data_IF_174650595027
#
_entry.id   IF_174650595027
#
_cell.length_a   1.000
_cell.length_b   1.000
_cell.length_c   1.000
_cell.angle_alpha   90.00
_cell.angle_beta   90.00
_cell.angle_gamma   90.00
#
_symmetry.space_group_name_H-M   'P 1'
#
loop_
_entity.id
_entity.type
_entity.pdbx_description
1 polymer ?
#
# COMPACT_ATOMS: atom_id res chain seq x y z
N UNK A 1 -51.01 15.26 -1.02
CA UNK A 1 -50.42 15.49 0.43
C UNK A 1 -48.93 15.50 0.98
N UNK A 2 -49.08 16.57 1.41
CA UNK A 2 -47.93 16.86 2.65
C UNK A 2 -46.64 16.37 2.58
N UNK A 3 -45.70 16.76 3.14
CA UNK A 3 -45.63 18.57 4.23
C UNK A 3 -43.87 18.74 3.67
N UNK A 4 -43.64 20.17 3.40
CA UNK A 4 -42.60 20.85 3.20
C UNK A 4 -42.24 21.26 4.76
N UNK A 5 -41.12 20.80 5.02
CA UNK A 5 -40.41 21.39 6.22
C UNK A 5 -39.32 22.16 5.41
N UNK A 6 -39.53 23.42 5.19
CA UNK A 6 -38.50 24.39 5.44
C UNK A 6 -37.91 24.88 6.78
N UNK A 7 -36.74 24.86 6.75
CA UNK A 7 -36.13 25.08 7.98
C UNK A 7 -35.63 26.94 7.12
N UNK A 8 -35.99 27.74 8.21
CA UNK A 8 -35.74 29.38 8.19
C UNK A 8 -34.36 29.21 8.37
N UNK A 9 -33.84 29.86 8.02
CA UNK A 9 -31.96 29.96 8.68
C UNK A 9 -32.25 31.47 9.07
N UNK A 10 -32.51 31.87 10.15
CA UNK A 10 -32.60 33.12 10.69
C UNK A 10 -31.16 33.41 11.18
N UNK A 11 -30.70 34.42 10.33
CA UNK A 11 -29.29 34.89 10.72
C UNK A 11 -29.62 36.24 11.23
N UNK A 12 -29.37 35.75 12.63
CA UNK A 12 -28.70 36.66 13.39
C UNK A 12 -27.75 37.64 12.98
N UNK A 13 -27.76 38.89 12.36
CA UNK A 13 -26.71 39.79 12.71
C UNK A 13 -25.87 40.15 14.08
N UNK A 14 -25.17 40.00 14.37
CA UNK A 14 -24.44 40.62 15.84
C UNK A 14 -23.43 41.23 15.13
N UNK A 15 -24.18 42.92 15.15
CA UNK A 15 -22.96 43.56 15.11
C UNK A 15 -22.02 44.19 15.82
N UNK A 16 -20.85 43.20 16.17
CA UNK A 16 -19.85 43.72 17.19
C UNK A 16 -19.35 44.97 16.47
N UNK A 17 -19.41 45.86 17.64
CA UNK A 17 -18.88 47.59 17.35
C UNK A 17 -17.35 47.16 18.25
N UNK A 18 -16.32 46.82 17.27
CA UNK A 18 -14.52 47.41 17.78
C UNK A 18 -14.68 48.89 18.23
N UNK A 19 -14.39 49.23 19.78
CA UNK A 19 -14.02 49.84 20.09
C UNK A 19 -12.55 49.46 20.97
N UNK A 20 -11.74 49.59 19.88
CA UNK A 20 -10.60 49.91 20.17
C UNK A 20 -10.02 50.68 21.06
N UNK A 21 -9.68 50.42 22.42
CA UNK A 21 -8.93 51.56 23.13
C UNK A 21 -7.70 51.07 23.57
N UNK A 22 -6.48 51.98 23.59
CA UNK A 22 -5.54 51.46 23.03
C UNK A 22 -5.10 52.62 24.31
N UNK A 23 -4.97 51.81 25.74
CA UNK A 23 -4.77 52.73 27.09
C UNK A 23 -2.99 52.22 27.06
N UNK A 24 -2.56 53.14 26.47
CA UNK A 24 -1.00 53.58 26.51
C UNK A 24 -1.07 54.45 28.60
N UNK A 25 -0.39 53.64 29.24
CA UNK A 25 -0.41 54.07 30.65
C UNK A 25 0.40 55.17 30.53
N UNK A 26 0.44 55.77 31.43
CA UNK A 26 0.87 57.49 31.13
C UNK A 26 0.33 57.81 33.07
N UNK A 27 1.30 58.12 34.11
CA UNK A 27 0.64 58.50 35.25
C UNK A 27 0.24 59.80 35.54
N UNK A 28 -0.75 60.45 36.46
CA UNK A 28 -1.32 61.48 36.35
C UNK A 28 -0.34 62.33 37.05
N UNK A 29 0.31 63.06 36.50
CA UNK A 29 1.10 64.57 37.87
C UNK A 29 -0.42 65.64 38.10
N UNK A 30 0.10 66.42 39.19
CA UNK A 30 -0.61 66.67 39.26
C UNK A 30 -1.15 68.15 39.30
N UNK A 31 -2.65 68.74 39.30
CA UNK A 31 -3.10 70.13 38.57
C UNK A 31 -2.95 70.97 40.10
N UNK A 32 -2.53 72.06 39.94
CA UNK A 32 -2.87 73.13 41.08
C UNK A 32 -3.58 73.80 41.03
N UNK A 33 -4.07 74.79 42.23
CA UNK A 33 -4.92 76.14 42.06
C UNK A 33 -6.07 76.49 43.71
N UNK A 34 -5.95 77.03 44.31
CA UNK A 34 -5.51 78.40 45.03
C UNK A 34 -5.24 77.94 46.31
N UNK A 35 -4.49 79.30 47.18
CA UNK A 35 -4.09 79.07 48.53
C UNK A 35 -5.72 79.67 49.77
N UNK A 36 -6.34 79.43 50.44
CA UNK A 36 -7.35 79.81 51.56
C UNK A 36 -6.56 79.59 52.46
N UNK A 37 -6.42 80.97 52.45
CA UNK A 37 -5.73 80.94 54.15
C UNK A 37 -6.67 80.97 55.63
N UNK A 38 -6.43 80.23 56.67
CA UNK A 38 -7.09 80.05 57.72
C UNK A 38 -6.15 80.43 58.57
N UNK A 39 -6.75 81.71 59.26
CA UNK A 39 -5.86 81.97 60.70
C UNK A 39 -6.49 81.63 61.96
N UNK A 40 -5.95 81.32 62.74
CA UNK A 40 -7.28 80.68 64.18
C UNK A 40 -7.35 80.99 64.96
N UNK A 41 -8.81 81.43 65.27
CA UNK A 41 -9.51 81.98 66.31
C UNK A 41 -9.88 80.85 67.23
N UNK A 42 -9.36 80.89 68.51
CA UNK A 42 -9.85 80.23 69.81
C UNK A 42 -11.36 80.95 70.51
N UNK A 43 -11.82 80.13 70.88
CA UNK A 43 -13.06 81.03 71.77
C UNK A 43 -14.02 79.90 71.78
N UNK A 44 -14.18 79.09 73.30
CA UNK A 44 -14.99 79.37 73.86
C UNK A 44 -15.84 77.55 74.15
N UNK A 45 -15.50 77.26 75.03
CA UNK A 45 -16.72 75.96 75.47
C UNK A 45 -17.92 76.26 75.72
N UNK A 46 -18.71 76.14 75.05
CA UNK A 46 -20.29 75.82 75.78
C UNK A 46 -20.87 74.50 75.39
N UNK A 47 -20.98 73.79 77.05
CA UNK A 47 -21.15 72.19 76.54
C UNK A 47 -22.90 72.21 76.51
N UNK A 48 -23.82 71.54 75.89
CA UNK A 48 -25.07 71.75 75.61
C UNK A 48 -25.57 70.41 76.77
N UNK A 49 -26.38 70.84 77.21
CA UNK A 49 -27.44 69.37 78.36
C UNK A 49 -28.45 69.42 77.54
N UNK A 50 -28.81 67.98 77.24
CA UNK A 50 -30.16 67.05 77.36
C UNK A 50 -31.20 67.45 76.48
N UNK A 51 -31.09 66.14 75.99
CA UNK A 51 -32.68 65.49 75.52
C UNK A 51 -33.03 64.90 74.30
N UNK A 52 -32.55 65.21 72.71
CA UNK A 52 -33.20 64.55 71.62
C UNK A 52 -31.61 63.94 70.63
N UNK A 53 -30.30 64.37 71.56
CA UNK A 53 -28.92 63.80 71.00
C UNK A 53 -28.83 62.09 70.74
N UNK A 54 -29.78 61.39 71.81
CA UNK A 54 -29.62 59.94 71.19
C UNK A 54 -30.41 59.38 70.10
N UNK A 55 -31.29 60.06 68.93
CA UNK A 55 -31.80 59.23 68.62
C UNK A 55 -31.25 59.65 67.02
N UNK A 56 -30.60 60.90 66.80
CA UNK A 56 -30.14 61.33 65.59
C UNK A 56 -28.89 60.62 65.72
N UNK A 57 -28.40 60.42 66.44
CA UNK A 57 -26.82 59.70 66.98
C UNK A 57 -27.17 58.67 66.52
N UNK A 58 -28.13 57.52 66.61
CA UNK A 58 -28.37 56.27 66.67
C UNK A 58 -28.60 55.72 65.41
N UNK A 59 -29.53 57.16 64.57
CA UNK A 59 -29.45 56.41 63.12
C UNK A 59 -28.26 56.46 61.98
N UNK A 60 -27.28 57.91 62.70
CA UNK A 60 -26.25 57.85 61.84
C UNK A 60 -25.47 56.20 61.96
N UNK A 61 -25.22 56.17 63.16
CA UNK A 61 -24.34 55.35 63.97
C UNK A 61 -25.21 53.61 62.92
N UNK A 62 -26.61 53.21 62.41
CA UNK A 62 -27.30 52.30 61.67
C UNK A 62 -26.67 52.69 60.66
N UNK A 63 -26.59 53.70 60.10
CA UNK A 63 -26.17 53.90 58.59
C UNK A 63 -24.52 53.45 58.10
N UNK A 64 -24.13 54.21 59.19
CA UNK A 64 -22.28 53.33 59.19
C UNK A 64 -22.34 52.12 59.33
N UNK A 65 -23.16 51.03 59.92
CA UNK A 65 -23.26 49.62 60.26
C UNK A 65 -23.85 49.03 59.33
N UNK A 66 -24.82 49.48 58.30
CA UNK A 66 -25.25 49.02 56.72
C UNK A 66 -24.13 49.45 56.17
N UNK A 67 -23.69 50.27 55.82
CA UNK A 67 -22.34 50.73 54.68
C UNK A 67 -21.28 49.78 54.87
N UNK A 68 -20.93 49.36 56.40
CA UNK A 68 -19.92 49.34 56.59
C UNK A 68 -20.38 47.13 56.35
N UNK A 69 -21.58 46.84 56.60
CA UNK A 69 -22.17 45.59 55.96
C UNK A 69 -22.25 45.15 54.37
N UNK A 70 -22.20 46.34 53.95
CA UNK A 70 -22.38 46.12 52.49
C UNK A 70 -20.76 46.42 51.57
N UNK A 71 -20.10 46.98 52.31
CA UNK A 71 -18.85 47.19 52.09
C UNK A 71 -18.09 45.22 52.32
N UNK A 72 -18.40 44.92 53.46
CA UNK A 72 -17.98 43.75 53.38
C UNK A 72 -18.20 43.08 52.45
N UNK A 73 -19.60 42.48 52.37
CA UNK A 73 -19.97 41.89 51.67
C UNK A 73 -19.78 41.97 49.57
N UNK A 74 -19.50 43.37 49.26
CA UNK A 74 -18.87 43.87 48.30
C UNK A 74 -17.22 43.08 48.41
N UNK A 75 -16.84 43.32 48.85
CA UNK A 75 -15.39 42.76 49.28
C UNK A 75 -15.33 41.22 49.04
N UNK A 76 -16.61 40.97 49.76
CA UNK A 76 -16.56 39.05 49.62
C UNK A 76 -16.49 38.46 47.91
N UNK A 77 -18.09 39.14 47.57
CA UNK A 77 -18.11 39.18 46.32
C UNK A 77 -17.09 39.08 45.27
N UNK A 78 -16.31 40.25 45.59
CA UNK A 78 -14.98 40.69 44.91
C UNK A 78 -14.06 40.04 44.63
N UNK A 79 -13.48 38.95 46.22
CA UNK A 79 -12.87 38.28 46.31
C UNK A 79 -12.96 36.70 45.16
N UNK A 80 -14.12 36.40 45.24
CA UNK A 80 -15.18 34.85 45.00
C UNK A 80 -14.97 35.34 42.95
N UNK A 81 -14.95 36.98 42.92
CA UNK A 81 -14.39 37.11 41.44
C UNK A 81 -13.06 36.60 40.83
N UNK A 82 -12.47 37.03 41.79
CA UNK A 82 -11.04 36.54 41.54
C UNK A 82 -10.85 35.44 40.79
N UNK A 83 -11.44 34.49 42.53
CA UNK A 83 -11.12 33.28 42.25
C UNK A 83 -11.37 32.43 40.99
N UNK A 84 -13.01 32.88 40.88
CA UNK A 84 -13.34 32.32 39.51
C UNK A 84 -12.97 33.24 38.32
N UNK A 85 -11.85 33.74 38.37
CA UNK A 85 -11.11 33.82 36.99
C UNK A 85 -9.76 33.10 37.02
N UNK A 86 -9.07 33.26 38.13
CA UNK A 86 -8.36 32.80 38.23
C UNK A 86 -8.54 31.09 37.90
N UNK A 87 -9.44 30.22 37.99
CA UNK A 87 -9.92 29.02 37.69
C UNK A 87 -10.48 28.87 36.04
N UNK A 88 -11.22 30.03 35.40
CA UNK A 88 -10.84 30.08 34.42
C UNK A 88 -10.16 29.84 33.87
N UNK A 89 -9.19 30.78 34.05
CA UNK A 89 -7.80 31.38 33.36
C UNK A 89 -6.81 29.76 33.02
N UNK A 90 -7.06 28.85 34.48
CA UNK A 90 -6.22 27.56 34.30
C UNK A 90 -7.00 26.69 33.89
N UNK A 91 -8.31 26.94 33.51
CA UNK A 91 -9.08 25.74 32.28
C UNK A 91 -8.87 26.37 31.26
N UNK A 92 -8.65 27.57 30.79
CA UNK A 92 -8.55 28.22 29.20
C UNK A 92 -6.80 27.85 29.43
N UNK A 93 -6.30 27.68 29.80
CA UNK A 93 -4.51 27.04 29.64
C UNK A 93 -4.63 25.75 29.56
N UNK A 94 -5.46 25.13 30.30
CA UNK A 94 -6.07 23.23 30.50
C UNK A 94 -6.21 23.24 29.18
N UNK A 95 -7.24 23.87 28.79
CA UNK A 95 -7.79 23.24 27.36
C UNK A 95 -7.14 23.48 25.74
N UNK A 96 -6.12 25.26 26.23
CA UNK A 96 -5.36 25.05 25.15
C UNK A 96 -4.24 24.20 24.73
N UNK A 97 -3.91 23.40 26.22
CA UNK A 97 -2.60 22.46 26.35
C UNK A 97 -3.03 21.24 25.63
N UNK A 98 -4.18 21.09 25.84
CA UNK A 98 -4.87 19.65 25.51
C UNK A 98 -4.93 19.59 23.93
N UNK A 99 -5.76 20.78 23.49
CA UNK A 99 -5.83 20.99 22.12
C UNK A 99 -4.22 20.75 21.17
N UNK A 100 -3.43 21.42 21.67
CA UNK A 100 -2.18 21.54 21.11
C UNK A 100 -1.73 20.02 21.24
N UNK A 101 -1.87 19.51 22.15
CA UNK A 101 -1.56 17.79 22.54
C UNK A 101 -2.52 17.31 21.09
N UNK A 102 -3.25 17.13 21.27
CA UNK A 102 -4.71 16.45 20.35
C UNK A 102 -3.99 16.58 18.83
N UNK A 103 -3.77 18.15 18.68
CA UNK A 103 -3.49 18.17 17.29
C UNK A 103 -1.89 17.69 16.95
N UNK A 104 -1.31 17.48 18.44
CA UNK A 104 0.35 16.57 17.57
C UNK A 104 0.19 15.40 17.58
N UNK A 105 -0.85 15.07 18.45
CA UNK A 105 -0.94 13.42 18.71
C UNK A 105 -2.24 13.09 16.75
N UNK A 106 -2.63 13.93 16.66
CA UNK A 106 -3.80 13.68 15.02
C UNK A 106 -2.35 13.36 14.28
N UNK A 107 -1.87 14.43 14.17
CA UNK A 107 -0.69 14.73 12.99
C UNK A 107 0.23 13.43 13.11
N UNK A 108 0.72 12.74 14.24
CA UNK A 108 1.67 11.71 14.51
C UNK A 108 0.87 9.95 14.41
N UNK A 109 -0.51 10.34 14.18
CA UNK A 109 -1.35 8.73 14.17
C UNK A 109 -1.90 8.65 13.30
N UNK A 110 -2.41 10.02 12.56
CA UNK A 110 -3.18 9.75 11.00
C UNK A 110 -2.46 10.14 9.77
N UNK A 111 -2.41 10.00 9.08
CA UNK A 111 -1.89 10.23 7.41
C UNK A 111 -2.43 12.22 7.52
N UNK A 112 -1.42 12.91 6.54
CA UNK A 112 -1.63 14.21 6.35
C UNK A 112 -2.44 13.70 4.83
N UNK A 113 -3.32 14.88 5.00
CA UNK A 113 -4.25 15.31 3.58
C UNK A 113 -2.77 14.64 1.97
N UNK A 114 -1.86 15.13 2.34
CA UNK A 114 -1.22 15.12 1.51
C UNK A 114 -0.39 13.68 1.43
N UNK A 115 0.06 13.00 2.20
CA UNK A 115 0.71 11.87 2.41
C UNK A 115 -0.73 10.66 1.57
N UNK A 116 -2.13 11.47 1.63
CA UNK A 116 -2.87 10.49 0.99
C UNK A 116 -3.29 10.80 -0.64
N UNK A 117 -2.70 12.42 -0.62
CA UNK A 117 -2.53 12.75 -2.26
C UNK A 117 -1.37 11.90 -3.13
N UNK A 118 -0.71 12.17 -2.22
CA UNK A 118 1.01 10.70 -2.88
C UNK A 118 0.67 9.46 -2.42
N UNK A 119 0.19 8.70 -2.49
CA UNK A 119 -0.27 7.66 -2.38
C UNK A 119 -1.54 7.27 -3.49
N UNK A 120 -2.35 8.45 -3.63
CA UNK A 120 -3.49 8.35 -4.92
C UNK A 120 -2.52 8.33 -6.06
N UNK A 121 -1.16 9.53 -6.09
CA UNK A 121 -0.81 9.64 -7.11
C UNK A 121 0.50 8.34 -7.57
N UNK A 122 0.82 7.59 -6.95
CA UNK A 122 1.63 6.22 -6.64
C UNK A 122 0.57 5.14 -7.51
N UNK A 123 -0.69 5.39 -6.97
CA UNK A 123 -1.30 4.15 -7.31
C UNK A 123 -1.89 4.14 -8.36
N UNK A 124 -1.75 5.45 -8.99
CA UNK A 124 -2.48 5.58 -10.62
C UNK A 124 -1.11 5.70 -11.53
N UNK A 125 -0.32 5.75 -10.99
CA UNK A 125 1.06 5.36 -11.53
C UNK A 125 1.09 3.80 -11.94
N UNK A 126 0.84 3.27 -10.83
CA UNK A 126 1.33 1.47 -11.37
C UNK A 126 0.06 1.29 -11.68
N UNK A 127 -1.11 1.69 -11.69
CA UNK A 127 -2.01 1.45 -12.47
C UNK A 127 -1.39 1.34 -14.33
N UNK A 128 -1.14 2.96 -14.45
CA UNK A 128 -0.15 3.16 -15.80
C UNK A 128 0.20 1.76 -15.98
N UNK A 129 1.58 1.76 -15.09
CA UNK A 129 2.13 0.65 -15.72
C UNK A 129 1.73 -0.94 -15.81
N UNK A 130 1.05 -1.19 -15.14
CA UNK A 130 0.16 -2.08 -15.33
C UNK A 130 -0.21 -2.49 -16.57
N UNK A 131 -1.13 -1.15 -17.11
CA UNK A 131 -1.36 -1.37 -18.32
C UNK A 131 -0.83 -1.30 -19.31
N UNK A 132 0.34 -0.69 -19.44
CA UNK A 132 1.52 -0.71 -20.16
C UNK A 132 1.79 -2.31 -20.70
N UNK A 133 2.13 -3.35 -19.30
CA UNK A 133 3.13 -4.33 -19.63
C UNK A 133 1.68 -5.20 -19.59
N UNK A 134 0.23 -5.30 -19.09
CA UNK A 134 -0.31 -6.26 -20.13
C UNK A 134 -0.34 -5.88 -21.74
N UNK A 135 -0.17 -4.42 -22.05
CA UNK A 135 -0.12 -4.20 -23.78
C UNK A 135 1.00 -4.93 -24.10
N UNK A 136 2.24 -4.75 -23.46
CA UNK A 136 3.58 -5.44 -24.14
C UNK A 136 3.33 -7.49 -24.04
N UNK A 137 2.57 -7.71 -22.68
CA UNK A 137 2.67 -9.10 -22.70
C UNK A 137 1.53 -9.56 -23.66
N UNK A 138 0.63 -9.08 -24.47
CA UNK A 138 -0.60 -9.23 -24.97
C UNK A 138 0.35 -9.51 -26.90
N UNK A 139 1.10 -8.22 -26.64
CA UNK A 139 1.32 -8.51 -28.26
C UNK A 139 2.75 -9.65 -28.19
N UNK A 140 3.15 -10.10 -26.84
CA UNK A 140 4.64 -10.76 -26.97
C UNK A 140 3.80 -12.38 -26.85
N UNK A 141 2.35 -12.43 -26.82
CA UNK A 141 1.43 -13.59 -26.71
C UNK A 141 0.98 -13.35 -28.25
N UNK A 142 0.88 -12.48 -28.85
CA UNK A 142 0.44 -12.58 -30.51
C UNK A 142 1.95 -12.94 -31.43
N UNK A 143 2.79 -12.34 -30.96
CA UNK A 143 4.14 -13.02 -31.75
C UNK A 143 4.34 -14.34 -31.38
N UNK A 144 4.17 -14.83 -30.34
CA UNK A 144 4.19 -16.56 -29.98
C UNK A 144 3.15 -17.12 -31.16
N UNK A 145 2.13 -16.68 -30.95
CA UNK A 145 0.92 -17.56 -31.69
C UNK A 145 1.02 -17.41 -33.28
N UNK A 146 1.90 -16.69 -33.62
CA UNK A 146 2.31 -16.11 -34.77
C UNK A 146 3.62 -17.26 -35.68
N UNK A 147 4.30 -17.64 -34.24
CA UNK A 147 5.27 -18.32 -33.97
C UNK A 147 4.72 -20.08 -34.58
N UNK A 148 3.92 -19.79 -33.44
CA UNK A 148 2.95 -21.57 -32.97
C UNK A 148 2.13 -22.02 -34.31
N UNK A 149 1.67 -20.73 -35.04
CA UNK A 149 1.48 -20.93 -35.82
C UNK A 149 1.49 -21.27 -37.77
N UNK A 150 3.19 -20.52 -37.99
CA UNK A 150 3.77 -21.45 -38.23
C UNK A 150 4.37 -22.37 -38.23
N UNK A 151 4.45 -23.05 -37.30
CA UNK A 151 5.16 -24.09 -37.03
C UNK A 151 4.38 -25.28 -37.52
N UNK A 152 3.21 -24.98 -36.79
CA UNK A 152 1.67 -25.68 -37.44
C UNK A 152 1.22 -25.75 -38.81
N UNK A 153 1.42 -24.92 -39.69
CA UNK A 153 1.32 -25.00 -40.88
C UNK A 153 2.35 -25.45 -41.78
N UNK A 154 3.80 -25.58 -40.91
CA UNK A 154 4.58 -26.12 -41.63
C UNK A 154 5.00 -27.45 -42.13
N UNK A 155 4.96 -28.03 -42.94
CA UNK A 155 5.38 -29.26 -43.98
C UNK A 155 6.17 -30.22 -42.58
N UNK A 156 5.39 -30.91 -42.22
CA UNK A 156 6.03 -32.31 -41.58
C UNK A 156 7.00 -32.56 -42.72
N UNK A 157 8.49 -32.66 -41.96
CA UNK A 157 9.58 -33.31 -42.75
C UNK A 157 9.25 -34.48 -43.09
N UNK A 158 8.97 -34.53 -44.29
CA UNK A 158 8.48 -36.13 -44.91
C UNK A 158 9.04 -37.10 -44.42
N UNK A 159 8.38 -37.99 -43.48
CA UNK A 159 9.13 -39.08 -42.87
C UNK A 159 9.86 -39.66 -43.28
N UNK A 160 11.22 -39.94 -43.18
CA UNK A 160 12.14 -40.39 -43.58
C UNK A 160 11.64 -41.75 -44.25
N UNK A 161 12.49 -42.11 -45.64
CA UNK A 161 12.11 -43.01 -46.20
C UNK A 161 11.72 -44.27 -45.64
N UNK A 162 10.43 -44.89 -44.96
CA UNK A 162 9.92 -45.88 -44.32
C UNK A 162 11.30 -47.12 -44.45
N UNK A 163 12.54 -46.83 -43.49
CA UNK A 163 13.41 -47.90 -43.49
C UNK A 163 12.79 -49.09 -43.48
N UNK A 164 13.02 -50.38 -44.53
CA UNK A 164 11.93 -51.82 -44.84
C UNK A 164 13.18 -52.24 -43.62
N UNK A 165 12.63 -52.13 -42.39
CA UNK A 165 13.15 -52.66 -41.09
C UNK A 165 12.27 -54.17 -41.49
N UNK A 166 12.92 -55.36 -41.17
CA UNK A 166 12.55 -56.47 -41.76
C UNK A 166 11.32 -56.87 -40.94
N UNK A 167 10.39 -57.54 -40.56
CA UNK A 167 9.09 -57.71 -39.97
C UNK A 167 10.37 -58.88 -39.03
N UNK A 168 9.52 -58.88 -37.41
CA UNK A 168 10.15 -59.54 -36.56
C UNK A 168 10.33 -61.12 -36.99
N UNK A 169 11.39 -61.67 -37.41
CA UNK A 169 11.95 -62.94 -37.48
C UNK A 169 11.11 -64.05 -36.61
N UNK A 170 10.73 -64.87 -37.37
CA UNK A 170 10.20 -66.70 -36.21
C UNK A 170 10.94 -67.35 -36.44
N UNK A 171 12.13 -66.89 -36.58
CA UNK A 171 13.89 -67.73 -36.37
C UNK A 171 14.83 -67.08 -35.99
N UNK A 172 15.69 -67.60 -35.27
CA UNK A 172 17.39 -67.37 -34.87
C UNK A 172 18.04 -66.51 -35.76
N UNK A 173 17.90 -64.82 -35.68
CA UNK A 173 18.71 -64.34 -36.38
C UNK A 173 19.44 -63.32 -35.40
N UNK A 174 20.84 -62.92 -36.25
CA UNK A 174 21.25 -61.62 -35.60
C UNK A 174 20.95 -60.14 -36.37
N UNK A 175 20.58 -59.24 -35.24
CA UNK A 175 20.31 -58.38 -36.18
C UNK A 175 22.03 -57.46 -36.31
N UNK A 176 21.76 -56.92 -37.62
CA UNK A 176 23.33 -55.94 -37.89
C UNK A 176 22.50 -54.34 -38.64
N UNK A 177 23.12 -53.78 -38.18
CA UNK A 177 22.94 -52.21 -39.30
C UNK A 177 24.20 -52.18 -40.08
N UNK A 178 23.41 -51.44 -40.66
CA UNK A 178 24.31 -51.80 -41.96
C UNK A 178 25.04 -50.08 -41.99
N UNK A 179 26.74 -49.71 -42.21
CA UNK A 179 27.50 -48.93 -42.03
C UNK A 179 27.55 -48.47 -42.96
N UNK A 180 28.28 -47.11 -43.34
CA UNK A 180 28.47 -46.56 -44.54
C UNK A 180 29.81 -47.22 -44.84
N UNK A 181 29.63 -47.75 -46.56
CA UNK A 181 30.90 -48.33 -47.15
C UNK A 181 30.97 -49.85 -46.79
N UNK A 182 29.82 -50.79 -46.29
CA UNK A 182 29.78 -51.70 -45.68
C UNK A 182 28.60 -52.75 -47.26
N UNK A 183 28.94 -53.58 -47.77
CA UNK A 183 28.09 -54.32 -48.87
C UNK A 183 28.02 -55.48 -47.97
N UNK A 184 26.74 -56.18 -48.81
CA UNK A 184 26.22 -57.33 -48.18
C UNK A 184 27.26 -58.70 -48.33
N UNK A 185 27.78 -58.82 -49.15
CA UNK A 185 29.03 -59.59 -49.24
C UNK A 185 29.98 -59.68 -48.41
N UNK A 186 30.72 -58.06 -47.64
CA UNK A 186 31.74 -57.97 -46.80
C UNK A 186 30.99 -58.20 -45.26
N UNK A 187 29.75 -57.67 -45.29
CA UNK A 187 29.08 -58.54 -43.93
C UNK A 187 28.77 -60.01 -43.68
N UNK A 188 28.41 -60.60 -44.53
CA UNK A 188 28.34 -61.94 -44.84
C UNK A 188 29.56 -62.64 -44.46
N UNK A 189 30.77 -62.60 -45.54
CA UNK A 189 32.21 -62.81 -44.74
C UNK A 189 32.17 -62.55 -43.17
N UNK A 190 31.93 -61.39 -42.49
CA UNK A 190 32.27 -61.41 -41.54
C UNK A 190 31.84 -61.94 -39.94
N UNK A 191 30.41 -62.46 -40.47
CA UNK A 191 29.46 -63.19 -39.68
C UNK A 191 29.47 -64.75 -40.30
N UNK A 192 29.84 -65.08 -40.95
CA UNK A 192 30.16 -66.24 -41.71
C UNK A 192 31.73 -66.68 -40.86
N UNK A 193 32.91 -65.65 -40.49
CA UNK A 193 33.89 -66.02 -40.12
C UNK A 193 33.78 -66.15 -38.22
N UNK A 194 32.82 -65.14 -37.64
CA UNK A 194 32.41 -65.08 -36.70
C UNK A 194 31.61 -66.70 -35.93
N UNK A 195 30.75 -67.26 -36.61
CA UNK A 195 30.07 -67.96 -36.72
C UNK A 195 30.87 -69.16 -36.62
N UNK A 196 32.06 -69.46 -37.63
CA UNK A 196 32.45 -70.58 -37.57
C UNK A 196 33.83 -70.34 -36.08
N UNK A 197 34.12 -69.16 -35.51
CA UNK A 197 34.52 -68.98 -34.25
C UNK A 197 33.88 -69.63 -32.95
N UNK A 198 32.78 -69.28 -33.29
CA UNK A 198 31.46 -69.59 -32.66
C UNK A 198 30.88 -71.32 -32.42
N UNK A 199 31.77 -71.80 -33.22
CA UNK A 199 31.53 -73.73 -33.64
C UNK A 199 30.52 -73.61 -34.26
N UNK A 200 29.63 -73.06 -34.85
CA UNK A 200 28.47 -73.29 -35.12
C UNK A 200 28.85 -73.55 -36.86
N UNK A 201 28.23 -75.23 -37.21
CA UNK A 201 28.96 -75.78 -38.43
C UNK A 201 28.12 -75.58 -39.76
N UNK A 202 28.36 -74.05 -40.76
CA UNK A 202 27.79 -74.03 -41.58
C UNK A 202 28.19 -72.33 -42.38
N UNK A 203 27.56 -72.24 -43.36
CA UNK A 203 27.88 -71.01 -44.16
C UNK A 203 26.44 -69.66 -44.56
N UNK A 204 26.31 -69.31 -44.43
CA UNK A 204 24.84 -68.19 -44.42
C UNK A 204 25.53 -68.00 -45.80
N UNK A 205 24.35 -67.83 -46.92
CA UNK A 205 24.00 -67.55 -48.05
C UNK A 205 23.35 -66.03 -48.41
N UNK A 206 23.62 -65.47 -49.30
CA UNK A 206 23.11 -64.41 -49.93
C UNK A 206 21.60 -64.50 -50.29
N UNK A 207 21.31 -65.55 -50.79
CA UNK A 207 19.49 -65.96 -50.91
C UNK A 207 19.01 -66.49 -49.44
N UNK A 208 19.53 -66.92 -48.38
CA UNK A 208 19.09 -67.19 -47.00
C UNK A 208 19.38 -65.79 -46.18
N UNK A 209 19.61 -64.63 -46.99
CA UNK A 209 19.79 -63.32 -46.21
C UNK A 209 18.53 -62.72 -46.67
N UNK A 210 18.14 -62.69 -48.30
CA UNK A 210 17.01 -61.92 -48.96
C UNK A 210 15.84 -62.73 -48.64
N UNK A 211 15.98 -64.04 -48.40
CA UNK A 211 14.90 -64.60 -48.34
C UNK A 211 14.17 -64.38 -46.18
N UNK A 212 14.95 -64.11 -45.77
CA UNK A 212 14.89 -63.37 -44.06
C UNK A 212 14.60 -61.83 -43.84
N UNK A 213 14.44 -61.25 -45.26
CA UNK A 213 14.92 -59.76 -45.52
C UNK A 213 13.71 -59.41 -46.51
N UNK A 214 12.43 -60.03 -46.55
CA UNK A 214 11.52 -59.69 -47.68
C UNK A 214 11.39 -58.16 -48.30
N UNK A 215 12.22 -58.04 -49.24
CA UNK A 215 12.35 -56.24 -49.57
C UNK A 215 13.10 -56.00 -50.35
N UNK A 216 14.41 -56.31 -49.43
CA UNK A 216 15.70 -55.74 -49.21
C UNK A 216 16.42 -55.88 -50.88
N UNK A 217 17.02 -55.33 -51.53
CA UNK A 217 17.95 -55.42 -52.36
C UNK A 217 19.13 -55.69 -52.32
N UNK A 218 19.86 -56.59 -52.48
CA UNK A 218 21.33 -57.17 -52.17
C UNK A 218 22.57 -56.30 -52.88
N UNK A 219 22.14 -55.56 -53.89
CA UNK A 219 23.11 -54.46 -54.98
C UNK A 219 23.02 -52.98 -54.18
N UNK A 220 22.15 -52.46 -53.29
CA UNK A 220 21.71 -51.74 -52.73
C UNK A 220 21.39 -51.89 -51.21
N UNK A 221 21.81 -51.37 -50.57
CA UNK A 221 22.18 -51.55 -49.16
C UNK A 221 22.03 -50.06 -48.69
N UNK A 222 21.25 -49.64 -47.62
CA UNK A 222 20.95 -48.39 -47.62
C UNK A 222 21.71 -48.54 -45.86
N UNK A 223 22.22 -47.16 -45.93
CA UNK A 223 23.17 -46.62 -44.70
C UNK A 223 22.22 -46.78 -43.57
N UNK A 224 22.14 -47.40 -42.44
CA UNK A 224 21.16 -47.14 -41.19
C UNK A 224 20.21 -48.68 -41.41
N UNK A 225 20.11 -49.11 -42.30
CA UNK A 225 19.44 -50.55 -42.33
C UNK A 225 19.25 -51.52 -41.18
N UNK A 226 17.98 -51.97 -41.10
CA UNK A 226 18.32 -53.06 -39.98
C UNK A 226 18.59 -54.65 -41.06
N UNK A 227 19.30 -55.02 -40.83
CA UNK A 227 19.34 -56.44 -41.64
C UNK A 227 19.64 -57.65 -40.54
N UNK A 228 18.46 -58.91 -40.85
CA UNK A 228 18.16 -59.88 -39.87
C UNK A 228 19.42 -60.81 -40.65
N UNK A 229 20.63 -61.34 -40.14
CA UNK A 229 21.56 -62.61 -40.38
C UNK A 229 20.94 -63.56 -39.55
N UNK A 230 20.68 -64.93 -40.39
CA UNK A 230 19.73 -66.16 -40.22
C UNK A 230 21.10 -66.69 -39.80
N UNK A 231 20.55 -67.62 -38.50
CA UNK A 231 21.57 -68.76 -37.99
C UNK A 231 22.07 -70.33 -39.29
N UNK A 232 23.35 -70.25 -39.08
CA UNK A 232 23.85 -71.21 -40.37
C UNK A 232 22.64 -72.85 -40.11
N UNK A 233 21.57 -73.22 -41.09
CA UNK A 233 21.12 -74.23 -40.96
C UNK A 233 19.63 -73.70 -40.82
N UNK A 234 19.00 -72.44 -40.51
CA UNK A 234 17.73 -71.77 -39.84
C UNK A 234 16.75 -71.92 -41.01
N UNK A 235 17.36 -71.36 -42.34
CA UNK A 235 16.28 -71.19 -43.81
C UNK A 235 17.00 -72.09 -44.78
N UNK A 236 16.25 -73.41 -45.41
CA UNK A 236 17.01 -73.91 -46.42
C UNK A 236 16.56 -72.74 -47.69
#
# INVERSE_FOLDING_TARGET
>A
MRSLIKFSAMFTAFCLSSFIVTAQENPPKPSTVPPQKNTPKKGGQKKPTSSTAGSENKYFLEQIRQLRGGLEELKGAYNLQIRKMMTLEQEMKTLRSANENLKRESALRFASNKDIDELAAKLMEMDKNRRNDLQITNKQIDEILKIVTKLATSPVPAVPPIRNNPPPAKFKAREHVVQPGEFLSTILEAYNSAFKAEGLSGRVTQSQVLKANPGMNADRLLVGQKLLIPLPGQIK
#
